data_IF_271617605877
#
_entry.id   IF_271617605877
#
_cell.length_a   1.000
_cell.length_b   1.000
_cell.length_c   1.000
_cell.angle_alpha   90.00
_cell.angle_beta   90.00
_cell.angle_gamma   90.00
#
_symmetry.space_group_name_H-M   'P 1'
#
loop_
_entity.id
_entity.type
_entity.pdbx_description
1 polymer ?
#
# COMPACT_ATOMS: atom_id res chain seq x y z
N UNK A 1 -15.60 8.98 12.60
CA UNK A 1 -15.15 7.77 12.34
C UNK A 1 -14.53 7.70 10.98
N UNK A 2 -14.40 8.14 9.80
CA UNK A 2 -13.53 7.87 9.04
C UNK A 2 -12.22 8.75 9.45
N UNK A 3 -11.84 9.29 9.62
CA UNK A 3 -10.79 10.97 10.58
C UNK A 3 -10.13 9.92 11.58
N UNK A 4 -11.47 9.35 12.05
CA UNK A 4 -10.89 8.49 13.48
C UNK A 4 -9.79 7.29 13.02
N UNK A 5 -10.04 6.37 12.15
CA UNK A 5 -9.36 5.25 11.35
C UNK A 5 -8.16 6.19 10.94
N UNK A 6 -8.30 7.22 10.36
CA UNK A 6 -6.96 7.85 9.82
C UNK A 6 -5.86 7.91 10.55
N UNK A 7 -6.27 8.87 12.00
CA UNK A 7 -5.89 8.94 12.81
C UNK A 7 -5.15 7.69 13.98
N UNK A 8 -5.71 6.73 14.13
CA UNK A 8 -5.84 5.39 14.86
C UNK A 8 -4.56 5.04 13.49
N UNK A 9 -4.56 4.85 12.65
CA UNK A 9 -3.52 4.12 11.72
C UNK A 9 -2.42 4.88 11.35
N UNK A 10 -2.33 6.17 11.36
CA UNK A 10 -1.35 7.15 11.74
C UNK A 10 -0.89 7.21 12.92
N UNK A 11 -1.15 6.68 14.15
CA UNK A 11 -0.31 6.60 15.59
C UNK A 11 -0.05 4.77 15.27
N UNK A 12 -1.04 4.03 14.95
CA UNK A 12 0.22 2.97 15.08
C UNK A 12 0.66 2.65 13.91
N UNK A 13 0.96 3.01 13.24
CA UNK A 13 2.01 3.10 11.89
C UNK A 13 3.48 3.67 13.14
N UNK A 14 3.22 4.28 14.09
CA UNK A 14 4.64 4.88 14.88
C UNK A 14 4.91 4.65 16.20
N UNK A 15 3.45 3.94 16.43
CA UNK A 15 3.63 2.97 18.10
C UNK A 15 5.39 2.56 17.99
N UNK A 16 5.89 1.39 16.90
CA UNK A 16 7.14 0.60 16.65
C UNK A 16 8.23 0.88 15.62
N UNK A 17 8.97 1.62 16.49
CA UNK A 17 10.45 2.55 15.64
C UNK A 17 10.88 1.14 15.12
N UNK A 18 11.13 0.17 16.07
CA UNK A 18 12.06 -0.72 15.33
C UNK A 18 11.42 -1.74 14.15
N UNK A 19 10.44 -1.87 13.95
CA UNK A 19 9.37 -2.48 13.09
C UNK A 19 9.40 -1.68 11.49
N UNK A 20 9.07 -0.24 11.76
CA UNK A 20 9.39 0.82 10.58
C UNK A 20 10.97 0.48 10.38
N UNK A 21 12.20 0.15 10.76
CA UNK A 21 13.52 -0.14 10.80
C UNK A 21 13.85 -0.94 9.52
N UNK A 22 12.80 -2.34 10.37
CA UNK A 22 13.22 -3.80 9.65
C UNK A 22 12.31 -3.57 8.16
N UNK A 23 10.78 -2.74 8.44
CA UNK A 23 10.31 -2.97 7.03
C UNK A 23 10.85 -1.42 5.95
N UNK A 24 11.62 -1.11 6.31
CA UNK A 24 12.32 -0.09 5.67
C UNK A 24 13.92 -0.72 5.45
N UNK A 25 14.25 -1.58 6.04
CA UNK A 25 15.46 -2.96 5.02
C UNK A 25 14.78 -2.95 3.84
N UNK A 26 13.35 -3.77 3.91
CA UNK A 26 13.09 -4.88 3.06
C UNK A 26 12.21 -3.50 1.97
N UNK A 27 11.82 -2.60 2.43
CA UNK A 27 11.36 -1.71 1.13
C UNK A 27 12.83 -0.93 0.54
N UNK A 28 13.76 -1.08 0.74
CA UNK A 28 15.01 -0.41 0.51
C UNK A 28 15.68 -1.64 -0.97
N UNK A 29 15.39 -2.84 -0.41
CA UNK A 29 15.47 -4.41 -1.25
C UNK A 29 14.49 -4.45 -1.88
N UNK A 30 13.38 -4.15 -2.18
CA UNK A 30 11.88 -4.36 -2.21
C UNK A 30 12.24 -4.66 -3.80
N UNK A 31 13.42 -4.06 -4.97
CA UNK A 31 13.76 -4.72 -6.08
C UNK A 31 13.65 -5.98 -6.29
N UNK A 32 14.68 -6.86 -5.22
CA UNK A 32 14.73 -7.97 -5.52
C UNK A 32 13.17 -8.84 -4.69
N UNK A 33 12.83 -10.16 -4.98
CA UNK A 33 11.75 -10.83 -4.69
C UNK A 33 11.40 -11.37 -3.43
N UNK A 34 12.12 -11.49 -2.61
CA UNK A 34 12.42 -12.18 -1.46
C UNK A 34 11.99 -11.12 -0.24
N UNK A 35 12.90 -10.25 -0.12
CA UNK A 35 12.55 -8.85 0.20
C UNK A 35 11.00 -8.49 0.42
N UNK A 36 10.73 -8.42 -1.06
CA UNK A 36 9.53 -7.69 -1.54
C UNK A 36 8.26 -8.70 -0.89
N UNK A 37 8.37 -10.10 -0.81
CA UNK A 37 7.44 -10.77 -0.35
C UNK A 37 7.64 -10.72 0.85
N UNK A 38 8.31 -11.08 1.91
CA UNK A 38 8.52 -10.39 3.57
C UNK A 38 7.61 -9.02 3.69
N UNK A 39 8.15 -8.05 2.94
CA UNK A 39 7.38 -6.64 3.10
C UNK A 39 5.91 -6.79 3.19
N UNK A 40 5.26 -7.52 1.77
CA UNK A 40 4.09 -7.79 1.74
C UNK A 40 3.30 -8.60 3.06
N UNK A 41 3.88 -9.80 2.71
CA UNK A 41 3.78 -10.91 4.68
C UNK A 41 3.29 -9.83 5.57
N UNK A 42 4.39 -9.20 6.33
CA UNK A 42 3.84 -7.90 7.20
C UNK A 42 2.60 -7.52 6.99
N UNK A 43 2.22 -6.45 5.85
CA UNK A 43 1.40 -5.87 5.51
C UNK A 43 0.22 -6.68 5.73
N UNK A 44 0.42 -8.21 5.40
CA UNK A 44 -0.99 -9.02 5.24
C UNK A 44 -0.85 -8.78 7.02
N UNK A 45 -0.08 -9.48 7.63
CA UNK A 45 -0.46 -9.34 9.24
C UNK A 45 -0.82 -8.48 10.05
N UNK A 46 -0.73 -7.24 9.21
CA UNK A 46 -1.45 -5.71 9.59
C UNK A 46 -2.95 -5.99 9.88
N UNK A 47 -2.90 -6.18 7.68
CA UNK A 47 -4.43 -6.24 8.13
C UNK A 47 -4.82 -7.24 8.91
N UNK A 48 -4.92 -8.25 8.98
CA UNK A 48 -5.20 -9.58 9.39
C UNK A 48 -5.45 -9.07 11.10
N UNK A 49 -4.09 -8.29 11.84
CA UNK A 49 -4.78 -7.67 13.03
C UNK A 49 -5.86 -6.95 13.02
N UNK A 50 -5.47 -6.07 12.11
CA UNK A 50 -6.52 -4.19 11.99
C UNK A 50 -8.31 -5.16 11.81
N UNK A 51 -8.09 -6.72 11.02
CA UNK A 51 -9.77 -7.22 11.19
C UNK A 51 -10.40 -7.26 12.23
N UNK A 52 -9.67 -7.30 13.40
CA UNK A 52 -9.66 -8.37 14.96
C UNK A 52 -9.78 -6.62 15.89
N UNK A 53 -9.27 -5.66 15.22
CA UNK A 53 -8.74 -4.29 15.96
C UNK A 53 -10.62 -3.27 16.12
N UNK A 54 -10.31 -2.71 17.40
CA UNK A 54 -11.41 -2.07 17.05
C UNK A 54 -10.65 -0.26 16.84
N UNK A 55 -11.52 0.42 16.41
CA UNK A 55 -10.87 2.20 16.40
C UNK A 55 -10.32 2.45 17.41
N UNK A 56 -9.13 3.19 17.57
CA UNK A 56 -8.35 3.93 18.43
C UNK A 56 -8.06 2.75 19.40
N UNK A 57 -8.12 1.79 19.03
CA UNK A 57 -7.72 0.50 20.06
C UNK A 57 -6.06 0.65 20.45
N UNK A 58 -5.40 -0.05 21.46
CA UNK A 58 -3.97 0.08 22.31
C UNK A 58 -3.11 -1.26 20.93
N UNK A 59 -3.69 -1.68 20.02
CA UNK A 59 -2.79 -2.45 19.74
C UNK A 59 -1.52 -2.18 19.01
N UNK A 60 -0.57 -2.51 18.86
CA UNK A 60 0.64 -2.55 18.43
C UNK A 60 1.55 -2.73 17.09
N UNK A 61 2.01 -3.17 16.21
CA UNK A 61 2.20 -3.60 15.03
C UNK A 61 2.93 -5.33 15.48
N UNK A 62 3.08 -5.99 14.97
CA UNK A 62 2.52 -7.20 15.74
C UNK A 62 4.52 -7.55 15.13
N UNK A 63 4.84 -8.59 15.71
CA UNK A 63 6.26 -9.54 16.05
C UNK A 63 6.41 -9.56 14.62
N UNK A 64 8.07 -9.16 14.26
CA UNK A 64 8.56 -9.82 13.03
C UNK A 64 8.90 -11.32 13.64
N UNK A 65 8.09 -12.67 13.48
CA UNK A 65 8.18 -13.68 14.02
C UNK A 65 7.55 -14.95 12.74
N UNK A 66 7.72 -16.22 13.03
CA UNK A 66 7.32 -16.71 12.54
C UNK A 66 7.43 -16.56 10.67
N UNK A 67 8.82 -16.51 10.23
CA UNK A 67 8.90 -16.13 8.83
C UNK A 67 8.75 -16.94 7.45
N UNK A 68 8.01 -17.91 8.02
CA UNK A 68 7.78 -18.93 7.03
C UNK A 68 6.72 -19.04 6.60
N UNK A 69 5.79 -18.85 8.11
CA UNK A 69 4.22 -18.21 7.50
C UNK A 69 3.68 -16.54 6.89
N UNK A 70 5.03 -15.69 7.11
CA UNK A 70 4.92 -14.70 6.94
C UNK A 70 5.49 -14.66 5.42
N UNK A 71 6.18 -15.37 4.66
CA UNK A 71 6.70 -15.30 3.31
C UNK A 71 5.39 -15.87 2.70
N UNK A 72 4.90 -16.79 2.92
CA UNK A 72 3.58 -17.78 2.34
C UNK A 72 2.73 -16.27 2.74
N UNK A 73 2.00 -15.77 3.47
CA UNK A 73 1.11 -15.14 3.39
C UNK A 73 1.79 -14.21 2.16
N UNK A 74 2.34 -13.07 2.33
CA UNK A 74 3.52 -12.58 1.55
C UNK A 74 3.03 -12.84 -0.41
N UNK A 75 3.41 -14.63 -0.58
CA UNK A 75 3.43 -14.43 -1.39
C UNK A 75 1.20 -14.68 -1.92
N UNK A 76 0.27 -15.22 -0.79
CA UNK A 76 -0.62 -14.95 -1.22
C UNK A 76 -1.14 -13.66 -1.56
N UNK A 77 -0.51 -12.55 -0.81
CA UNK A 77 -0.92 -10.68 -0.92
C UNK A 77 -0.69 -10.62 -2.48
N UNK A 78 0.79 -10.68 -3.23
CA UNK A 78 1.07 -10.17 -3.94
C UNK A 78 0.71 -10.72 -5.24
N UNK A 79 0.44 -12.41 -5.06
CA UNK A 79 -0.41 -13.22 -5.81
C UNK A 79 -1.74 -12.09 -5.98
N UNK A 80 -2.82 -12.17 -5.02
CA UNK A 80 -3.78 -11.73 -5.07
C UNK A 80 -3.78 -10.48 -5.74
N UNK A 81 -3.05 -9.60 -5.30
CA UNK A 81 -2.76 -7.68 -5.87
C UNK A 81 -2.49 -8.28 -7.16
N UNK A 82 -1.54 -9.02 -7.88
CA UNK A 82 -1.24 -9.15 -9.35
C UNK A 82 -2.21 -9.42 -10.31
N UNK A 83 -3.54 -10.50 -9.83
CA UNK A 83 -4.01 -11.44 -10.33
C UNK A 83 -5.87 -9.75 -10.72
N UNK A 84 -5.64 -8.68 -9.64
CA UNK A 84 -6.63 -7.86 -10.22
C UNK A 84 -6.02 -6.98 -10.75
N UNK A 85 -4.52 -6.59 -10.99
CA UNK A 85 -3.84 -5.54 -11.76
C UNK A 85 -3.41 -6.08 -13.32
N UNK A 86 -3.86 -7.54 -13.40
CA UNK A 86 -3.13 -8.14 -14.82
C UNK A 86 -3.65 -7.41 -15.75
N UNK A 87 -5.15 -7.31 -15.63
CA UNK A 87 -5.89 -7.07 -16.59
C UNK A 87 -5.92 -5.65 -17.30
N UNK A 88 -6.56 -4.52 -16.32
CA UNK A 88 -5.80 -2.77 -16.40
C UNK A 88 -4.67 -2.76 -16.74
N UNK A 89 -3.64 -3.43 -16.44
CA UNK A 89 -2.24 -3.03 -17.01
C UNK A 89 -2.10 -3.51 -18.01
N UNK A 90 -2.44 -5.02 -19.25
CA UNK A 90 -2.28 -5.14 -20.72
C UNK A 90 -3.23 -4.14 -21.16
N UNK A 91 -4.57 -3.50 -20.73
CA UNK A 91 -5.32 -3.00 -21.55
C UNK A 91 -4.45 -1.26 -21.38
N UNK A 92 -3.77 -1.13 -20.32
CA UNK A 92 -3.36 0.16 -20.64
C UNK A 92 -1.56 -0.08 -21.08
N UNK A 93 -1.28 -0.93 -21.29
CA UNK A 93 -0.37 -0.95 -22.14
C UNK A 93 -0.59 -1.05 -23.92
N UNK A 94 -1.54 -2.07 -23.87
CA UNK A 94 -2.21 -1.95 -25.39
C UNK A 94 -2.18 -0.31 -25.96
N UNK A 95 -2.87 0.49 -24.74
CA UNK A 95 -3.34 1.86 -25.61
C UNK A 95 -1.86 2.80 -25.76
N UNK A 96 -0.69 2.41 -25.53
CA UNK A 96 0.67 2.98 -25.77
C UNK A 96 1.20 2.55 -26.91
N UNK A 97 0.79 1.43 -27.35
CA UNK A 97 1.71 0.24 -28.26
C UNK A 97 1.79 0.77 -29.47
N UNK A 98 1.13 1.49 -30.15
CA UNK A 98 0.95 1.93 -31.25
C UNK A 98 1.67 3.07 -31.91
N UNK A 99 2.61 3.75 -31.15
CA UNK A 99 3.45 4.94 -31.18
C UNK A 99 2.52 6.34 -31.17
N UNK A 100 0.78 6.20 -31.33
CA UNK A 100 0.22 6.92 -30.64
C UNK A 100 -0.66 6.40 -29.64
N UNK A 101 -0.97 7.72 -28.44
CA UNK A 101 -1.98 7.22 -27.47
C UNK A 101 -3.36 6.88 -28.15
N UNK A 102 -3.63 5.85 -27.96
CA UNK A 102 -5.01 5.48 -27.89
C UNK A 102 -5.69 5.98 -26.61
N UNK A 103 -6.28 7.45 -26.58
CA UNK A 103 -7.07 8.10 -26.02
C UNK A 103 -8.00 7.19 -24.81
N UNK A 104 -9.09 6.18 -25.59
CA UNK A 104 -10.54 5.67 -25.60
C UNK A 104 -9.82 4.26 -24.78
N UNK A 105 -8.71 3.58 -24.94
CA UNK A 105 -8.10 2.30 -24.32
C UNK A 105 -7.51 2.83 -22.82
N UNK A 106 -6.98 3.70 -22.96
CA UNK A 106 -6.12 4.61 -21.82
C UNK A 106 -7.12 5.26 -20.22
N UNK A 107 -8.49 5.38 -21.14
CA UNK A 107 -9.60 5.91 -20.24
C UNK A 107 -10.12 4.76 -19.35
N UNK A 108 -10.35 3.80 -20.63
CA UNK A 108 -11.39 2.13 -20.27
C UNK A 108 -9.97 1.65 -19.16
N UNK A 109 -8.65 1.70 -19.81
CA UNK A 109 -7.85 0.95 -18.90
C UNK A 109 -7.79 1.74 -17.46
N UNK A 110 -7.82 2.77 -17.36
CA UNK A 110 -7.97 3.54 -16.29
C UNK A 110 -8.74 3.56 -14.92
N UNK A 111 -10.13 3.26 -15.64
CA UNK A 111 -11.36 3.00 -15.21
C UNK A 111 -11.28 1.57 -14.26
N UNK A 112 -10.84 0.53 -15.28
CA UNK A 112 -11.19 -1.02 -14.44
C UNK A 112 -9.75 -0.59 -13.56
N UNK A 113 -8.57 0.32 -13.59
CA UNK A 113 -7.95 -0.22 -12.63
C UNK A 113 -8.16 0.16 -11.14
N UNK A 114 -8.76 1.47 -11.23
CA UNK A 114 -9.70 1.99 -10.07
C UNK A 114 -10.55 0.86 -9.36
N UNK A 115 -11.33 0.88 -10.30
CA UNK A 115 -12.09 -0.56 -9.62
C UNK A 115 -11.37 -1.96 -9.23
N UNK A 116 -10.10 -2.40 -10.04
CA UNK A 116 -9.90 -3.50 -9.64
C UNK A 116 -9.09 -2.90 -8.08
N UNK A 117 -8.51 -1.92 -7.76
CA UNK A 117 -7.70 -1.78 -6.71
C UNK A 117 -9.06 -1.02 -5.51
N UNK A 118 -10.28 -0.78 -5.87
CA UNK A 118 -11.62 -0.66 -4.79
C UNK A 118 -11.35 -2.11 -4.44
N UNK A 119 -11.41 -3.74 -5.53
CA UNK A 119 -12.06 -4.35 -5.43
C UNK A 119 -10.54 -5.14 -4.33
N UNK A 120 -9.53 -5.31 -5.09
CA UNK A 120 -8.41 -5.80 -4.33
C UNK A 120 -8.40 -5.47 -2.47
N UNK A 121 -8.79 -4.28 -2.57
CA UNK A 121 -8.44 -3.47 -1.42
C UNK A 121 -9.29 -4.12 0.21
N UNK A 122 -10.23 -4.56 -0.18
CA UNK A 122 -11.18 -5.51 0.43
C UNK A 122 -11.14 -7.06 0.48
N UNK A 123 -10.42 -7.57 -0.69
CA UNK A 123 -10.43 -8.97 -0.94
C UNK A 123 -9.30 -9.08 0.34
N UNK A 124 -8.63 -8.27 0.22
CA UNK A 124 -7.26 -8.81 1.11
C UNK A 124 -7.51 -8.82 2.59
N UNK A 125 -8.58 -8.03 3.34
CA UNK A 125 -9.43 -7.95 4.61
C UNK A 125 -9.98 -9.26 4.92
N UNK A 126 -10.79 -9.30 3.40
CA UNK A 126 -11.63 -10.29 3.25
C UNK A 126 -11.10 -11.98 3.41
N UNK A 127 -10.04 -12.20 2.64
CA UNK A 127 -8.99 -13.24 2.64
C UNK A 127 -8.83 -13.64 4.29
N UNK A 128 -8.26 -12.71 5.05
CA UNK A 128 -7.93 -12.60 5.87
C UNK A 128 -8.70 -13.35 7.30
N UNK A 129 -10.01 -12.79 6.76
CA UNK A 129 -11.50 -13.37 8.10
C UNK A 129 -11.49 -14.54 7.45
N UNK A 130 -11.84 -15.00 6.55
CA UNK A 130 -12.54 -16.23 6.02
C UNK A 130 -10.75 -17.50 5.47
N UNK A 131 -9.82 -17.80 6.71
CA UNK A 131 -9.28 -18.72 7.06
C UNK A 131 -7.85 -18.42 6.04
N UNK A 132 -7.35 -17.62 5.89
CA UNK A 132 -6.52 -17.07 4.48
C UNK A 132 -5.86 -17.88 2.89
N UNK A 133 -7.95 -18.13 3.01
CA UNK A 133 -8.04 -18.73 1.42
C UNK A 133 -7.53 -18.16 0.23
N UNK A 134 -7.13 -18.28 -0.16
CA UNK A 134 -7.04 -17.53 -1.90
C UNK A 134 -7.78 -17.44 -2.47
N UNK A 135 -8.93 -18.37 -2.39
CA UNK A 135 -10.43 -18.50 -3.33
C UNK A 135 -11.25 -17.38 -2.86
N UNK A 136 -11.49 -17.15 -1.67
CA UNK A 136 -12.08 -16.01 -0.65
C UNK A 136 -11.78 -14.67 -1.23
N UNK A 137 -10.68 -14.61 -1.58
CA UNK A 137 -9.94 -13.06 -2.08
C UNK A 137 -10.58 -13.27 -3.97
N UNK A 138 -11.15 -13.93 -4.45
CA UNK A 138 -11.53 -14.00 -5.58
C UNK A 138 -13.11 -14.15 -4.94
N UNK A 139 -13.79 -14.28 -4.38
CA UNK A 139 -15.00 -14.38 -4.37
C UNK A 139 -15.93 -12.62 -4.54
N UNK A 140 -15.55 -12.64 -5.48
CA UNK A 140 -16.39 -10.76 -6.08
C UNK A 140 -17.50 -10.22 -5.45
N UNK A 141 -18.47 -11.70 -5.79
CA UNK A 141 -20.08 -11.41 -5.30
C UNK A 141 -20.09 -11.33 -3.42
N UNK A 142 -19.68 -11.48 -2.36
CA UNK A 142 -19.39 -11.58 -1.24
C UNK A 142 -18.35 -10.16 -0.92
N UNK A 143 -17.35 -10.04 -1.55
CA UNK A 143 -17.01 -8.71 -1.43
C UNK A 143 -17.60 -7.02 -1.83
N UNK A 144 -18.29 -7.91 -2.53
CA UNK A 144 -19.40 -6.95 -2.93
C UNK A 144 -20.63 -6.67 -2.31
N UNK A 145 -21.29 -7.94 -1.48
CA UNK A 145 -22.11 -7.90 -0.60
C UNK A 145 -21.04 -7.00 1.12
N UNK A 146 -19.74 -6.72 1.47
CA UNK A 146 -19.00 -6.15 2.46
C UNK A 146 -19.37 -4.82 1.79
N UNK A 147 -19.01 -4.83 0.67
CA UNK A 147 -18.91 -2.79 0.08
C UNK A 147 -20.23 -2.50 0.47
N UNK A 148 -21.30 -3.09 0.19
CA UNK A 148 -22.31 -2.71 0.17
C UNK A 148 -22.97 -2.62 1.97
N UNK A 149 -22.73 -3.58 2.95
CA UNK A 149 -22.87 -3.23 4.60
C UNK A 149 -22.11 -1.66 4.78
N UNK A 150 -20.85 -1.53 4.32
CA UNK A 150 -20.36 -0.80 4.50
C UNK A 150 -20.60 1.00 4.00
N UNK A 151 -21.40 0.41 3.13
CA UNK A 151 -22.03 1.41 1.81
C UNK A 151 -21.16 1.96 0.83
N UNK A 152 -21.66 1.49 -0.59
CA UNK A 152 -20.52 2.23 -1.80
C UNK A 152 -19.89 3.54 -1.65
N UNK A 153 -20.83 4.10 -1.02
CA UNK A 153 -20.68 6.10 -1.33
C UNK A 153 -19.23 6.17 -0.03
N UNK A 154 -19.43 5.81 0.92
CA UNK A 154 -18.96 5.43 2.14
C UNK A 154 -17.62 4.97 1.86
N UNK A 155 -17.11 3.91 1.55
CA UNK A 155 -16.35 2.89 1.41
C UNK A 155 -15.23 3.84 0.04
N UNK A 156 -16.03 4.35 -0.90
CA UNK A 156 -15.07 4.71 -2.09
C UNK A 156 -14.35 6.46 -1.38
N UNK A 157 -15.58 7.32 -1.01
CA UNK A 157 -15.04 8.23 -0.02
C UNK A 157 -13.58 7.63 0.81
N UNK A 158 -13.73 6.37 1.48
CA UNK A 158 -12.58 6.22 2.48
C UNK A 158 -11.62 6.15 1.68
N UNK A 159 -11.53 5.32 0.73
CA UNK A 159 -10.38 4.76 -0.49
C UNK A 159 -9.72 5.69 -0.76
N UNK A 160 -10.25 6.78 -1.33
CA UNK A 160 -9.99 7.71 -2.14
C UNK A 160 -9.29 8.82 -1.26
N UNK A 161 -10.21 9.14 0.20
CA UNK A 161 -9.13 9.72 1.13
C UNK A 161 -7.80 9.05 2.03
N UNK A 162 -7.99 7.62 1.76
CA UNK A 162 -6.65 7.55 2.04
C UNK A 162 -5.32 7.60 0.73
N UNK A 163 -5.67 7.10 -0.52
CA UNK A 163 -5.13 7.23 -0.87
C UNK A 163 -4.69 8.66 -1.12
N UNK A 164 -5.45 10.13 -1.34
CA UNK A 164 -5.33 11.46 -1.40
C UNK A 164 -4.46 11.78 -0.42
N UNK A 165 -4.82 11.41 1.23
CA UNK A 165 -4.05 11.37 2.07
C UNK A 165 -2.11 10.46 1.80
N UNK A 166 -2.18 9.43 1.45
CA UNK A 166 -0.98 9.39 1.17
C UNK A 166 -0.02 9.45 -0.13
N UNK A 167 -0.70 10.45 -1.10
CA UNK A 167 -0.09 10.89 -2.27
C UNK A 167 0.59 12.00 -1.31
N UNK A 168 -0.30 13.00 -1.21
CA UNK A 168 0.02 14.49 -0.30
C UNK A 168 1.16 14.22 0.52
N UNK A 169 1.29 13.23 1.11
CA UNK A 169 2.32 13.04 2.35
C UNK A 169 3.57 12.73 1.18
N UNK A 170 3.46 11.76 0.46
CA UNK A 170 4.68 11.22 -0.57
C UNK A 170 4.92 12.57 -0.95
N UNK A 171 4.06 13.39 -1.73
CA UNK A 171 4.43 14.76 -3.18
C UNK A 171 5.41 15.96 -1.54
N UNK A 172 4.81 16.15 -0.61
CA UNK A 172 4.99 17.18 0.11
C UNK A 172 6.51 16.66 0.60
N UNK A 173 6.95 15.33 1.12
CA UNK A 173 8.15 15.01 1.28
C UNK A 173 8.94 14.82 0.22
N UNK A 174 8.33 14.40 -1.52
CA UNK A 174 9.32 14.59 -2.19
C UNK A 174 9.64 15.52 -2.53
N UNK A 175 9.06 16.74 -2.71
CA UNK A 175 9.33 18.38 -3.02
C UNK A 175 10.31 18.76 -1.76
N UNK A 176 9.92 18.41 -0.81
CA UNK A 176 11.21 19.14 0.69
C UNK A 176 12.48 17.85 0.25
N UNK A 177 12.33 16.96 -0.29
CA UNK A 177 13.71 16.39 -0.02
C UNK A 177 14.85 16.74 -1.39
N UNK A 178 13.40 17.07 -2.86
CA UNK A 178 14.23 17.38 -4.13
C UNK A 178 14.99 19.04 -3.60
N UNK A 179 14.15 19.67 -3.08
CA UNK A 179 14.98 21.20 -2.75
C UNK A 179 16.29 20.89 -1.74
N UNK A 180 16.04 20.13 -0.63
CA UNK A 180 17.12 19.73 0.18
C UNK A 180 18.19 19.22 -1.18
N UNK A 181 18.00 18.62 -2.20
CA UNK A 181 19.11 17.80 -2.72
C UNK A 181 19.45 19.01 -3.71
N UNK A 182 18.67 19.45 -4.10
CA UNK A 182 19.09 21.16 -5.19
C UNK A 182 20.09 21.84 -4.53
N UNK A 183 19.97 21.76 -3.18
CA UNK A 183 20.42 23.15 -2.02
C UNK A 183 22.21 22.46 -2.06
N UNK A 184 22.07 21.25 -1.65
CA UNK A 184 23.43 20.50 -1.42
C UNK A 184 24.34 20.41 -2.95
N UNK A 185 23.76 20.19 -4.09
CA UNK A 185 23.92 20.02 -5.60
C UNK A 185 24.37 21.31 -5.97
N UNK A 186 24.00 22.57 -5.09
CA UNK A 186 24.56 23.85 -5.69
C UNK A 186 25.85 24.34 -4.29
N UNK A 187 25.90 23.44 -3.27
CA UNK A 187 27.76 23.86 -2.45
C UNK A 187 28.27 22.86 -2.60
N UNK A 188 28.25 21.62 -3.53
CA UNK A 188 29.21 20.33 -3.77
C UNK A 188 28.63 20.66 -5.38
N UNK A 189 29.47 21.41 -6.28
CA UNK A 189 28.80 21.12 -7.69
C UNK A 189 30.29 19.85 -8.44
N UNK A 190 29.76 18.78 -8.46
CA UNK A 190 30.42 17.49 -8.05
C UNK A 190 29.27 16.66 -8.97
N UNK A 191 29.94 15.77 -10.37
CA UNK A 191 29.05 14.64 -10.48
C UNK A 191 28.74 13.51 -9.33
N UNK A 192 29.67 13.85 -8.36
CA UNK A 192 29.37 12.89 -7.00
C UNK A 192 28.12 13.22 -6.20
N UNK A 193 28.04 15.05 -6.12
CA UNK A 193 26.66 15.74 -5.05
C UNK A 193 25.37 15.45 -6.38
N UNK A 194 25.24 15.40 -7.01
CA UNK A 194 23.81 14.75 -7.71
C UNK A 194 23.80 13.15 -7.39
N UNK A 195 25.07 12.21 -7.34
CA UNK A 195 24.71 11.09 -6.92
C UNK A 195 24.24 10.99 -5.57
N UNK A 196 24.84 11.24 -4.76
CA UNK A 196 24.60 11.44 -3.19
C UNK A 196 23.45 12.09 -2.58
N UNK A 197 22.83 13.23 -3.33
CA UNK A 197 21.68 13.82 -3.30
C UNK A 197 20.83 13.08 -3.45
N UNK A 198 20.70 11.88 -5.03
CA UNK A 198 19.72 11.26 -5.07
C UNK A 198 20.02 9.85 -4.36
N UNK A 199 20.51 9.75 -3.89
CA UNK A 199 21.29 8.43 -2.76
C UNK A 199 19.79 8.73 -1.62
N UNK A 200 19.69 10.01 -1.08
CA UNK A 200 19.91 10.02 0.23
C UNK A 200 18.24 10.25 0.01
N UNK A 201 17.75 10.81 -0.75
CA UNK A 201 16.35 11.51 -1.33
C UNK A 201 15.55 9.39 -1.38
N UNK A 202 16.03 8.69 -2.40
CA UNK A 202 15.96 7.35 -2.47
C UNK A 202 15.49 6.49 -0.81
N UNK A 203 17.06 7.03 -0.22
CA UNK A 203 16.97 6.36 1.28
C UNK A 203 15.61 6.69 2.03
N UNK A 204 15.43 7.99 2.28
CA UNK A 204 14.38 8.10 2.85
C UNK A 204 13.17 8.18 2.37
N UNK A 205 12.59 8.22 1.21
CA UNK A 205 11.44 7.44 0.42
C UNK A 205 11.33 6.27 0.75
N UNK A 206 12.41 5.26 0.39
CA UNK A 206 11.54 3.78 0.38
C UNK A 206 12.36 3.60 1.90
N UNK A 207 12.98 3.84 2.83
CA UNK A 207 13.72 3.45 4.02
C UNK A 207 12.19 4.09 5.41
N UNK A 208 12.06 5.17 5.01
CA UNK A 208 11.31 5.57 6.19
C UNK A 208 9.53 6.15 5.27
N UNK A 209 9.45 6.83 4.34
CA UNK A 209 8.13 6.66 4.08
C UNK A 209 7.33 6.17 3.38
N UNK A 210 7.91 4.94 2.76
CA UNK A 210 6.87 3.74 2.18
C UNK A 210 6.84 2.89 3.05
N UNK A 211 7.22 2.68 4.53
CA UNK A 211 7.15 1.51 5.34
C UNK A 211 5.99 2.44 6.09
N UNK A 212 6.27 3.55 6.29
CA UNK A 212 4.81 4.37 7.41
C UNK A 212 3.68 4.05 6.67
N UNK A 213 3.61 5.04 5.25
CA UNK A 213 2.67 4.81 4.35
C UNK A 213 2.20 3.68 4.42
N UNK A 214 2.82 2.42 4.33
CA UNK A 214 2.56 0.97 4.20
C UNK A 214 1.46 0.37 5.01
N UNK A 215 2.13 0.38 6.44
CA UNK A 215 1.10 0.47 7.84
C UNK A 215 0.10 1.16 7.82
N UNK A 216 -0.06 2.34 7.52
CA UNK A 216 -0.92 3.25 7.78
C UNK A 216 -2.19 2.97 6.66
N UNK A 217 -2.26 2.33 5.28
CA UNK A 217 -2.80 1.82 4.10
C UNK A 217 -3.63 0.95 4.83
N UNK A 218 -2.55 -0.63 5.63
CA UNK A 218 -3.06 -1.86 5.48
C UNK A 218 -3.54 -1.64 6.87
N UNK A 219 -3.65 -0.53 8.08
CA UNK A 219 -4.40 -0.85 9.30
C UNK A 219 -6.00 -0.04 9.46
N UNK A 220 -6.00 0.87 7.65
CA UNK A 220 -6.93 1.56 7.04
C UNK A 220 -7.91 0.76 6.61
N UNK A 221 -7.16 -0.27 5.66
CA UNK A 221 -7.77 -1.63 5.02
C UNK A 221 -8.88 -2.45 6.17
N UNK A 222 -7.91 -3.22 6.97
CA UNK A 222 -8.31 -4.07 8.27
C UNK A 222 -9.59 -3.01 8.83
N UNK A 223 -9.84 -1.54 9.43
CA UNK A 223 -10.21 -1.10 10.24
C UNK A 223 -12.18 -0.64 9.23
N UNK A 224 -11.60 -0.33 7.94
CA UNK A 224 -12.13 0.03 6.94
C UNK A 224 -13.52 -1.53 6.87
N UNK A 225 -12.44 -2.60 6.61
CA UNK A 225 -13.56 -3.56 6.54
C UNK A 225 -14.53 -3.87 8.02
N UNK A 226 -14.35 -3.95 9.24
CA UNK A 226 -14.51 -3.71 10.66
C UNK A 226 -16.12 -2.95 10.58
N UNK A 227 -15.94 -1.96 9.62
CA UNK A 227 -17.20 -1.29 10.07
C UNK A 227 -18.80 -1.78 9.12
N UNK A 228 -18.28 -2.94 8.25
CA UNK A 228 -19.79 -3.54 7.14
C UNK A 228 -20.00 -4.63 8.15
#
# INVERSE_FOLDING_TARGET
>A
MILDIYKDAFEFASRKISILFVLGVLSFFNILIIPAVFFYGYNYRVVKLSTQSMINGDEVPPAFDDLKKMFIDGLKFVFVFLCYLIVPAIIIVLSLSNGSINVILLVIGLILLLIARLFSYLAIPYMATNGDSLKSAFAVSEINKVMASIGYARYIISYLGILLVSVTIFIVIFVMLSFVVALFDMAVPTVYGNFIGSFLMKLVLLFIVAPYLSLFQTRCAGLIYNIG
#
